data_IF_826721107415
#
_entry.id   IF_826721107415
#
_cell.length_a   1.000
_cell.length_b   1.000
_cell.length_c   1.000
_cell.angle_alpha   90.00
_cell.angle_beta   90.00
_cell.angle_gamma   90.00
#
_symmetry.space_group_name_H-M   'P 1'
#
loop_
_entity.id
_entity.type
_entity.pdbx_description
1 polymer ?
#
# COMPACT_ATOMS: atom_id res chain seq x y z
N UNK A 1 -9.83 -17.51 -21.44
CA UNK A 1 -9.76 -15.71 -21.30
C UNK A 1 -10.33 -15.43 -19.97
N UNK A 2 -11.43 -15.64 -19.06
CA UNK A 2 -11.63 -15.53 -17.80
C UNK A 2 -10.40 -14.70 -17.14
N UNK A 3 -9.28 -15.84 -17.11
CA UNK A 3 -8.16 -15.45 -16.50
C UNK A 3 -7.40 -14.34 -16.61
N UNK A 4 -6.87 -14.47 -17.54
CA UNK A 4 -5.74 -13.45 -18.57
C UNK A 4 -6.38 -11.82 -18.23
N UNK A 5 -7.90 -11.75 -18.23
CA UNK A 5 -8.79 -10.40 -18.34
C UNK A 5 -8.50 -10.21 -16.40
N UNK A 6 -8.79 -11.26 -15.59
CA UNK A 6 -8.70 -10.74 -14.02
C UNK A 6 -7.33 -10.35 -13.71
N UNK A 7 -6.25 -11.24 -13.92
CA UNK A 7 -5.32 -10.87 -14.01
C UNK A 7 -4.38 -9.21 -14.57
N UNK A 8 -5.22 -8.72 -15.85
CA UNK A 8 -5.12 -7.74 -16.55
C UNK A 8 -5.52 -6.66 -15.41
N UNK A 9 -6.44 -6.87 -14.78
CA UNK A 9 -7.03 -6.03 -14.12
C UNK A 9 -6.53 -5.83 -12.85
N UNK A 10 -6.00 -6.97 -11.84
CA UNK A 10 -5.15 -6.83 -10.68
C UNK A 10 -3.77 -6.24 -10.83
N UNK A 11 -3.16 -6.51 -12.34
CA UNK A 11 -2.19 -5.83 -12.32
C UNK A 11 -2.27 -4.51 -13.06
N UNK A 12 -3.30 -3.58 -13.19
CA UNK A 12 -3.58 -2.31 -13.61
C UNK A 12 -3.86 -1.74 -12.02
N UNK A 13 -4.58 -2.43 -11.64
CA UNK A 13 -5.07 -1.74 -9.98
C UNK A 13 -3.97 -1.49 -9.29
N UNK A 14 -2.95 -2.46 -9.04
CA UNK A 14 -1.60 -1.96 -8.53
C UNK A 14 -0.70 -1.52 -9.08
N UNK A 15 -0.70 -1.32 -10.60
CA UNK A 15 0.43 -0.11 -10.80
C UNK A 15 -0.52 1.21 -10.65
N UNK A 16 -1.67 1.48 -10.12
CA UNK A 16 -2.31 2.87 -10.29
C UNK A 16 -2.34 3.07 -8.61
N UNK A 17 -2.50 2.11 -7.90
CA UNK A 17 -2.02 2.35 -6.31
C UNK A 17 -0.54 2.71 -6.18
N UNK A 18 0.21 2.46 -7.05
CA UNK A 18 1.84 2.39 -6.84
C UNK A 18 2.40 4.04 -7.60
N UNK A 19 1.93 3.86 -8.12
CA UNK A 19 2.35 5.52 -9.15
C UNK A 19 1.61 6.61 -8.66
N UNK A 20 -0.10 6.36 -8.50
CA UNK A 20 -0.72 7.91 -7.94
C UNK A 20 -0.91 7.91 -6.40
N UNK A 21 -1.00 6.92 -6.04
CA UNK A 21 -1.18 7.28 -4.27
C UNK A 21 -0.23 5.95 -3.28
N UNK A 22 0.79 5.35 -3.43
CA UNK A 22 1.66 4.80 -2.79
C UNK A 22 1.73 3.92 -1.47
N UNK A 23 1.55 5.75 -0.97
CA UNK A 23 1.22 5.31 0.90
C UNK A 23 -0.49 5.48 1.04
N UNK A 24 -1.20 5.03 0.24
CA UNK A 24 -3.16 5.12 0.64
C UNK A 24 -3.42 4.04 1.64
N UNK A 25 -2.79 2.83 1.33
CA UNK A 25 -2.64 1.52 2.39
C UNK A 25 -1.89 1.60 3.66
N UNK A 26 -0.92 3.11 3.37
CA UNK A 26 0.28 2.51 4.36
C UNK A 26 0.02 3.13 6.01
N UNK A 27 0.40 2.96 7.21
CA UNK A 27 0.34 3.56 8.22
C UNK A 27 1.43 5.04 8.44
N UNK A 28 1.17 5.82 8.34
CA UNK A 28 2.07 7.09 8.44
C UNK A 28 3.25 6.88 9.17
N UNK A 29 2.86 6.03 10.61
CA UNK A 29 3.80 5.73 11.25
C UNK A 29 5.11 5.36 11.30
N UNK A 30 5.02 4.17 9.99
CA UNK A 30 6.19 3.07 10.01
C UNK A 30 7.06 4.14 9.27
N UNK A 31 7.00 5.74 8.77
CA UNK A 31 7.91 6.70 8.55
C UNK A 31 8.92 7.18 9.58
N UNK A 32 8.55 6.62 11.05
CA UNK A 32 9.50 7.08 12.38
C UNK A 32 9.84 5.87 12.50
N UNK A 33 11.19 5.91 13.06
CA UNK A 33 12.25 4.85 13.57
C UNK A 33 11.61 4.52 14.93
N UNK A 34 11.39 3.05 15.14
CA UNK A 34 10.68 2.04 16.13
C UNK A 34 11.80 3.32 17.30
N UNK A 35 11.00 3.87 18.25
CA UNK A 35 11.09 3.84 19.60
C UNK A 35 10.34 2.88 20.66
N UNK A 36 11.53 1.77 20.98
CA UNK A 36 10.80 0.88 22.26
C UNK A 36 10.35 1.52 23.11
N UNK A 37 10.16 2.57 23.79
CA UNK A 37 10.34 3.34 24.98
C UNK A 37 8.74 4.22 24.68
N UNK A 38 8.50 4.35 23.56
CA UNK A 38 7.29 5.10 23.30
C UNK A 38 6.21 4.33 22.19
N UNK A 39 4.79 4.05 22.34
CA UNK A 39 3.91 3.91 21.99
C UNK A 39 3.14 4.81 20.94
N UNK A 40 2.74 4.44 19.86
CA UNK A 40 1.88 5.65 19.14
C UNK A 40 0.36 5.58 19.94
N UNK A 41 -0.25 6.86 19.22
CA UNK A 41 -1.17 7.61 20.09
C UNK A 41 -2.40 6.81 19.27
N UNK A 42 -2.39 7.07 18.48
CA UNK A 42 -3.58 6.46 17.68
C UNK A 42 -4.09 5.06 17.71
#
# INVERSE_FOLDING_TARGET
YKDIMGFIITLTSLILLSMYNPYLLGDPDNFIPANPLVTPAH
#
